data_IF_474606233193
#
_entry.id   IF_474606233193
#
_cell.length_a   1.000
_cell.length_b   1.000
_cell.length_c   1.000
_cell.angle_alpha   90.00
_cell.angle_beta   90.00
_cell.angle_gamma   90.00
#
_symmetry.space_group_name_H-M   'P 1'
#
loop_
_entity.id
_entity.type
_entity.pdbx_description
1 polymer ?
#
# COMPACT_ATOMS: atom_id res chain seq x y z
N UNK A 1 3.93 -2.84 -22.10
CA UNK A 1 4.40 -1.97 -21.26
C UNK A 1 4.28 -1.77 -20.17
N UNK A 2 4.81 -2.09 -18.60
CA UNK A 2 4.19 -1.94 -17.47
C UNK A 2 3.49 -0.54 -16.87
N UNK A 3 2.48 -0.82 -16.32
CA UNK A 3 1.60 0.84 -16.13
C UNK A 3 2.24 1.41 -15.05
N UNK A 4 2.08 2.54 -15.03
CA UNK A 4 2.62 3.71 -14.04
C UNK A 4 1.82 4.26 -13.26
N UNK A 5 1.29 4.64 -12.24
CA UNK A 5 0.88 5.38 -11.42
C UNK A 5 1.35 6.05 -10.43
N UNK A 6 1.57 7.54 -9.93
CA UNK A 6 2.00 8.26 -8.81
C UNK A 6 0.81 8.43 -7.68
N UNK A 7 0.34 7.95 -6.93
CA UNK A 7 -0.37 8.71 -5.84
C UNK A 7 0.28 9.68 -4.87
N UNK A 8 -0.06 10.51 -4.40
CA UNK A 8 0.50 11.77 -3.27
C UNK A 8 -0.09 11.89 -2.35
N UNK A 9 -0.19 11.20 -1.17
CA UNK A 9 -1.35 11.61 0.00
C UNK A 9 -0.21 13.14 0.80
N UNK A 10 -1.59 14.27 0.95
CA UNK A 10 -0.63 15.66 1.70
C UNK A 10 -1.54 15.47 2.94
N UNK A 11 -0.46 15.76 4.13
CA UNK A 11 -0.10 15.79 4.99
C UNK A 11 -0.49 17.48 5.86
N UNK A 12 -1.25 17.89 6.62
CA UNK A 12 -0.97 19.01 7.18
C UNK A 12 0.43 18.83 8.31
N UNK A 13 0.59 17.58 8.97
CA UNK A 13 2.08 17.56 9.76
C UNK A 13 3.16 17.76 8.96
N UNK A 14 4.38 17.27 9.89
CA UNK A 14 5.49 17.21 9.47
C UNK A 14 5.60 16.20 8.85
N UNK A 15 6.86 15.60 8.63
CA UNK A 15 7.58 14.46 7.84
C UNK A 15 7.98 13.82 9.18
N UNK A 16 8.73 14.54 10.32
CA UNK A 16 8.96 13.55 11.49
C UNK A 16 7.50 13.24 11.91
N UNK A 17 6.04 13.55 12.16
CA UNK A 17 5.23 13.27 12.77
C UNK A 17 4.60 12.19 12.15
N UNK A 18 4.16 12.02 10.87
CA UNK A 18 4.23 10.93 9.96
C UNK A 18 5.04 9.59 9.97
N UNK A 19 6.21 9.86 10.14
CA UNK A 19 7.58 8.85 10.26
C UNK A 19 7.31 8.48 11.70
N UNK A 20 6.73 9.28 12.26
CA UNK A 20 6.58 8.71 14.43
C UNK A 20 5.44 7.46 14.19
N UNK A 21 4.50 7.88 13.11
CA UNK A 21 3.19 7.29 13.45
C UNK A 21 3.70 5.70 12.49
N UNK A 22 4.43 6.01 11.62
CA UNK A 22 5.00 4.23 10.70
C UNK A 22 5.54 3.77 11.45
N UNK A 23 6.27 4.02 12.73
CA UNK A 23 7.25 3.46 13.58
C UNK A 23 5.90 2.83 14.68
N UNK A 24 5.12 3.63 14.81
CA UNK A 24 4.52 2.75 15.98
C UNK A 24 3.18 1.84 15.45
N UNK A 25 3.32 0.72 15.95
CA UNK A 25 1.87 -0.59 15.89
C UNK A 25 0.77 -0.46 16.09
N UNK A 26 0.31 0.66 16.82
CA UNK A 26 -1.05 1.19 17.11
C UNK A 26 -1.44 1.54 15.75
N UNK A 27 -0.62 2.29 15.06
CA UNK A 27 -1.21 2.87 13.63
C UNK A 27 -1.50 1.69 12.65
N UNK A 28 -0.47 1.15 12.73
CA UNK A 28 -1.11 0.16 11.93
C UNK A 28 -1.97 -1.03 12.17
N UNK A 29 -2.09 -1.49 13.35
CA UNK A 29 -3.47 -2.14 13.89
C UNK A 29 -4.31 -1.19 13.41
N UNK A 30 -4.78 0.00 13.61
CA UNK A 30 -5.70 0.55 13.47
C UNK A 30 -6.12 0.90 11.97
N UNK A 31 -5.48 0.70 10.84
CA UNK A 31 -5.19 0.75 9.64
C UNK A 31 -6.06 -0.84 9.24
N UNK A 32 -5.22 -1.61 9.53
CA UNK A 32 -5.75 -2.93 9.25
C UNK A 32 -7.44 -3.14 9.93
N UNK A 33 -7.55 -2.40 11.32
CA UNK A 33 -8.92 -2.45 11.57
C UNK A 33 -9.53 -1.80 10.83
N UNK A 34 -9.97 -1.23 10.02
CA UNK A 34 -10.21 -0.39 8.80
C UNK A 34 -10.89 -1.55 7.82
N UNK A 35 -9.52 -1.95 7.55
CA UNK A 35 -9.49 -3.01 6.56
C UNK A 35 -10.19 -4.47 6.69
N UNK A 36 -9.71 -4.47 8.11
CA UNK A 36 -10.81 -5.91 8.36
C UNK A 36 -12.31 -5.73 8.50
N UNK A 37 -12.82 -4.58 7.85
CA UNK A 37 -14.05 -4.33 7.62
C UNK A 37 -14.70 -4.82 6.14
N UNK A 38 -13.88 -5.05 5.22
CA UNK A 38 -13.81 -5.69 4.18
C UNK A 38 -13.67 -6.79 4.14
N UNK A 39 -12.57 -7.82 4.38
CA UNK A 39 -11.89 -9.27 4.77
C UNK A 39 -11.09 -9.15 5.95
N UNK A 40 -10.53 -10.34 5.94
CA UNK A 40 -9.85 -10.91 7.27
C UNK A 40 -8.19 -10.34 7.03
N UNK A 41 -7.85 -9.26 6.69
CA UNK A 41 -6.61 -8.52 6.71
C UNK A 41 -5.79 -8.06 7.84
N UNK A 42 -4.17 -8.51 8.11
CA UNK A 42 -3.64 -8.62 8.89
C UNK A 42 -2.19 -8.11 8.94
N UNK A 43 -1.50 -7.85 10.01
CA UNK A 43 -0.20 -7.93 10.04
C UNK A 43 0.46 -8.89 10.44
N UNK A 44 1.52 -9.60 9.55
CA UNK A 44 2.16 -10.49 9.46
C UNK A 44 3.06 -10.48 10.51
N UNK A 45 3.60 -9.16 9.94
CA UNK A 45 5.46 -9.03 10.54
C UNK A 45 5.19 -7.45 10.69
N UNK A 46 6.18 -6.97 11.44
CA UNK A 46 6.33 -5.14 11.81
C UNK A 46 7.49 -5.24 12.69
N UNK A 47 8.58 -4.54 12.29
CA UNK A 47 9.60 -4.43 12.80
C UNK A 47 10.14 -2.59 12.49
N UNK A 48 10.79 -2.26 13.59
CA UNK A 48 11.21 -1.34 13.61
C UNK A 48 12.57 -1.58 14.30
N UNK A 49 13.73 -0.93 13.53
CA UNK A 49 15.03 -0.55 14.04
C UNK A 49 16.00 0.42 13.07
N UNK A 50 17.14 -0.07 13.72
CA UNK A 50 18.29 1.28 13.31
C UNK A 50 18.14 1.72 11.92
N UNK A 51 17.81 0.35 11.03
CA UNK A 51 18.16 0.24 9.39
C UNK A 51 16.52 0.56 9.06
N UNK A 52 15.52 1.14 9.74
CA UNK A 52 13.83 2.12 9.57
C UNK A 52 13.00 0.96 9.95
N UNK A 53 11.57 0.33 9.16
CA UNK A 53 10.53 0.49 9.46
C UNK A 53 10.38 -0.95 8.50
N UNK A 54 10.25 -1.76 9.14
CA UNK A 54 9.49 -3.20 7.96
C UNK A 54 8.36 -3.93 8.32
N UNK A 55 7.86 -4.04 7.49
CA UNK A 55 6.11 -4.71 7.63
C UNK A 55 5.74 -5.67 6.31
N UNK A 56 5.12 -6.75 6.91
CA UNK A 56 4.50 -7.40 6.45
C UNK A 56 2.78 -7.74 6.24
N UNK A 57 2.34 -7.41 5.44
CA UNK A 57 0.52 -7.39 5.77
C UNK A 57 0.13 -8.60 4.48
N UNK A 58 -0.95 -9.45 5.10
CA UNK A 58 -1.46 -10.09 4.27
C UNK A 58 -3.13 -9.49 3.71
N UNK A 59 -3.28 -8.90 2.53
CA UNK A 59 -4.47 -8.55 2.08
C UNK A 59 -5.35 -9.89 1.48
N UNK A 60 -6.45 -9.91 2.14
CA UNK A 60 -7.52 -11.17 1.47
C UNK A 60 -8.41 -10.53 0.71
N UNK A 61 -8.94 -10.68 -0.39
CA UNK A 61 -9.93 -9.99 -1.29
C UNK A 61 -10.60 -10.96 -1.61
N UNK A 62 -11.99 -11.07 -1.06
CA UNK A 62 -13.06 -12.17 -1.51
C UNK A 62 -13.22 -12.02 -3.01
N UNK A 63 -13.72 -13.08 -3.46
CA UNK A 63 -13.13 -13.62 -5.12
C UNK A 63 -15.08 -12.74 -6.10
N UNK A 64 -15.51 -12.98 -4.94
CA UNK A 64 -16.87 -11.66 -4.88
C UNK A 64 -16.58 -10.43 -5.31
N UNK A 65 -15.89 -9.79 -4.49
CA UNK A 65 -15.45 -8.94 -4.76
C UNK A 65 -14.16 -8.19 -6.10
N UNK A 66 -14.01 -9.19 -6.57
CA UNK A 66 -12.82 -9.09 -7.59
C UNK A 66 -14.03 -8.59 -8.92
N UNK A 67 -13.02 -7.83 -9.65
CA UNK A 67 -14.07 -7.67 -10.68
C UNK A 67 -14.17 -8.68 -11.44
N UNK A 68 -15.27 -8.92 -13.16
CA UNK A 68 -15.44 -9.88 -13.57
C UNK A 68 -14.51 -10.23 -14.23
N UNK A 69 -13.73 -9.61 -15.03
CA UNK A 69 -12.22 -10.07 -15.19
C UNK A 69 -11.11 -10.63 -14.54
N UNK A 70 -11.57 -10.14 -13.53
CA UNK A 70 -10.50 -10.94 -12.33
C UNK A 70 -10.63 -12.48 -12.16
N UNK A 71 -12.05 -12.68 -11.95
CA UNK A 71 -12.58 -13.56 -11.29
C UNK A 71 -12.48 -14.77 -12.57
N UNK A 72 -12.50 -14.14 -13.68
CA UNK A 72 -12.31 -15.54 -14.75
C UNK A 72 -10.57 -16.16 -14.66
N UNK A 73 -9.70 -15.22 -13.78
CA UNK A 73 -8.42 -15.85 -13.62
C UNK A 73 -8.75 -16.63 -12.25
N UNK A 74 -8.80 -15.95 -11.58
CA UNK A 74 -8.96 -16.09 -9.84
C UNK A 74 -10.00 -17.01 -9.39
N UNK A 75 -9.53 -18.63 -8.90
CA UNK A 75 -10.56 -19.66 -8.78
C UNK A 75 -11.15 -19.43 -7.78
N UNK A 76 -10.05 -18.77 -6.71
CA UNK A 76 -10.64 -18.51 -5.12
C UNK A 76 -10.47 -17.35 -4.53
N UNK A 77 -10.05 -16.84 -3.43
CA UNK A 77 -10.07 -15.43 -2.77
C UNK A 77 -8.60 -15.18 -2.92
N UNK A 78 -7.89 -14.37 -3.36
CA UNK A 78 -6.99 -13.38 -3.37
C UNK A 78 -6.05 -13.06 -2.25
N UNK A 79 -4.89 -13.90 -1.59
CA UNK A 79 -4.08 -13.70 -0.66
C UNK A 79 -2.94 -12.91 -1.63
N UNK A 80 -3.13 -11.19 -0.93
CA UNK A 80 -1.94 -10.64 -1.54
C UNK A 80 -0.99 -10.34 0.09
N UNK A 81 0.23 -10.97 -0.12
CA UNK A 81 1.24 -10.59 0.62
C UNK A 81 1.93 -8.99 -0.11
N UNK A 82 1.77 -8.17 1.08
CA UNK A 82 2.45 -6.63 0.42
C UNK A 82 3.64 -6.85 1.90
N UNK A 83 4.79 -6.35 0.99
CA UNK A 83 5.67 -5.88 2.06
C UNK A 83 6.10 -4.32 1.88
N UNK A 84 6.53 -3.71 3.03
CA UNK A 84 7.00 -2.44 2.92
C UNK A 84 8.16 -2.26 3.60
N UNK A 85 9.30 -1.31 3.33
CA UNK A 85 10.17 -1.11 3.71
C UNK A 85 10.74 0.38 3.38
N UNK A 86 11.01 0.74 4.92
CA UNK A 86 11.10 2.26 5.08
C UNK A 86 12.57 2.82 5.50
N UNK A 87 13.17 3.31 5.25
CA UNK A 87 14.57 3.45 5.43
C UNK A 87 14.69 4.41 6.83
N UNK A 88 15.48 4.69 7.51
CA UNK A 88 15.42 5.51 8.56
C UNK A 88 15.40 6.82 8.53
N UNK A 89 14.71 7.47 9.61
CA UNK A 89 14.01 9.07 8.91
C UNK A 89 15.26 9.69 8.19
N UNK A 90 14.95 10.23 7.43
CA UNK A 90 15.68 11.67 6.41
C UNK A 90 14.69 12.48 6.00
N UNK A 91 15.21 13.26 5.54
CA UNK A 91 14.28 14.50 4.83
C UNK A 91 15.37 14.70 2.90
N UNK A 92 14.97 13.80 2.05
CA UNK A 92 13.61 12.48 2.25
C UNK A 92 13.69 11.22 3.04
N UNK A 93 12.68 10.81 3.39
CA UNK A 93 12.68 9.59 3.76
C UNK A 93 12.49 8.51 2.66
N UNK A 94 13.00 7.68 2.05
CA UNK A 94 12.37 6.93 1.44
C UNK A 94 12.14 5.03 1.32
N UNK A 95 11.61 4.58 0.69
CA UNK A 95 11.35 2.97 1.17
C UNK A 95 10.49 2.60 -0.26
N UNK A 96 10.56 1.37 -0.08
CA UNK A 96 10.00 0.17 -1.26
C UNK A 96 8.66 -0.26 -0.70
N UNK A 97 7.91 -1.19 -2.10
CA UNK A 97 7.05 -2.09 -1.68
C UNK A 97 6.82 -2.85 -2.62
N UNK A 98 6.56 -4.17 -2.50
CA UNK A 98 5.82 -4.82 -3.02
C UNK A 98 5.16 -6.24 -2.80
N UNK A 99 3.81 -6.13 -3.50
CA UNK A 99 2.64 -6.86 -3.51
C UNK A 99 2.96 -7.92 -4.73
N UNK A 100 2.47 -9.20 -3.88
CA UNK A 100 2.61 -10.37 -4.63
C UNK A 100 1.32 -11.32 -4.03
N UNK A 101 0.71 -11.92 -5.08
CA UNK A 101 -0.01 -12.91 -4.74
C UNK A 101 0.45 -14.07 -5.37
N UNK A 102 0.50 -15.28 -4.09
CA UNK A 102 0.88 -16.53 -4.64
C UNK A 102 0.45 -17.38 -5.88
N UNK A 103 1.55 -17.76 -6.49
CA UNK A 103 1.22 -18.43 -8.00
C UNK A 103 -0.01 -17.26 -8.76
N UNK A 104 -0.02 -15.94 -8.08
CA UNK A 104 -1.11 -15.29 -9.30
C UNK A 104 0.19 -14.68 -10.53
N UNK A 105 -1.08 -14.61 -11.59
CA UNK A 105 -0.24 -14.03 -13.07
C UNK A 105 0.73 -12.76 -13.08
N UNK A 106 0.95 -11.49 -11.77
CA UNK A 106 1.05 -10.32 -11.63
C UNK A 106 1.99 -10.09 -10.63
N UNK A 107 3.08 -8.90 -10.69
CA UNK A 107 3.45 -8.16 -9.69
C UNK A 107 3.24 -6.91 -9.53
N UNK A 108 3.26 -6.19 -8.15
CA UNK A 108 3.11 -4.81 -8.22
C UNK A 108 3.98 -4.43 -7.21
N UNK A 109 5.07 -3.20 -7.73
CA UNK A 109 5.83 -2.78 -6.69
C UNK A 109 6.32 -1.32 -6.89
N UNK A 110 6.61 -0.44 -6.22
CA UNK A 110 6.45 0.95 -6.22
C UNK A 110 7.59 1.41 -4.85
N UNK A 111 8.23 2.56 -5.31
CA UNK A 111 8.86 3.15 -4.41
C UNK A 111 7.76 4.40 -3.90
N UNK A 112 8.69 4.63 -2.33
CA UNK A 112 7.55 5.91 -1.87
C UNK A 112 8.58 6.77 -1.14
N UNK A 113 8.32 7.87 -0.80
CA UNK A 113 8.85 9.18 -0.47
C UNK A 113 7.93 9.61 0.52
N UNK A 114 8.37 10.46 1.34
CA UNK A 114 8.23 11.32 2.23
C UNK A 114 8.86 12.28 2.33
N UNK A 115 8.51 13.90 2.32
CA UNK A 115 9.47 15.00 2.47
C UNK A 115 8.38 16.30 2.93
N UNK A 116 9.03 16.97 2.97
CA UNK A 116 8.50 18.21 3.48
C UNK A 116 8.15 19.36 2.21
N UNK A 117 6.83 20.29 2.52
CA UNK A 117 6.61 21.02 2.08
C UNK A 117 6.34 22.62 2.46
N UNK A 118 5.74 23.20 2.44
CA UNK A 118 5.67 24.57 2.88
C UNK A 118 4.43 24.56 3.97
N UNK A 119 3.99 23.47 4.01
CA UNK A 119 2.48 23.69 4.93
C UNK A 119 2.10 22.35 5.79
N UNK A 120 3.37 21.78 5.77
CA UNK A 120 3.54 20.08 5.65
C UNK A 120 3.87 19.45 5.15
N UNK A 121 3.78 18.16 5.06
CA UNK A 121 4.54 17.13 4.37
C UNK A 121 3.55 15.95 3.15
N UNK A 122 4.51 15.83 1.83
CA UNK A 122 3.61 15.03 1.23
C UNK A 122 4.52 13.38 0.95
N UNK A 123 3.46 12.37 0.99
CA UNK A 123 4.04 11.12 1.14
C UNK A 123 3.81 10.27 -0.50
N UNK A 124 4.43 10.71 -1.59
CA UNK A 124 4.49 10.10 -2.51
C UNK A 124 4.55 8.77 -2.68
N UNK A 125 3.78 7.92 -3.63
CA UNK A 125 4.22 6.94 -3.97
C UNK A 125 3.99 6.48 -5.04
N UNK A 126 4.60 5.84 -5.98
CA UNK A 126 4.68 5.77 -7.38
C UNK A 126 4.94 3.95 -7.47
N UNK A 127 4.48 3.29 -8.41
CA UNK A 127 3.45 1.91 -8.69
C UNK A 127 3.70 1.86 -9.95
N UNK A 128 4.22 0.76 -10.20
CA UNK A 128 3.96 -0.24 -11.59
C UNK A 128 3.64 -1.89 -11.32
N UNK A 129 2.50 -1.60 -12.08
CA UNK A 129 1.82 -2.95 -12.23
C UNK A 129 2.08 -3.72 -13.62
N UNK A 130 2.59 -4.84 -13.23
CA UNK A 130 2.75 -5.93 -14.73
C UNK A 130 1.67 -7.31 -14.39
N UNK A 131 1.11 -7.57 -15.72
CA UNK A 131 0.40 -8.74 -15.64
C UNK A 131 0.86 -9.87 -16.28
N UNK A 132 1.13 -10.83 -16.39
CA UNK A 132 1.68 -11.47 -17.36
C UNK A 132 0.96 -12.98 -17.71
N UNK A 133 -0.18 -12.22 -18.63
CA UNK A 133 -1.11 -12.63 -19.16
C UNK A 133 -0.97 -12.35 -20.77
N UNK A 134 -1.27 -13.03 -21.44
CA UNK A 134 -1.62 -12.48 -22.84
C UNK A 134 -2.97 -12.28 -23.40
N UNK A 135 -3.44 -11.29 -23.98
CA UNK A 135 -4.51 -10.52 -24.15
C UNK A 135 -5.48 -9.88 -23.37
N UNK A 136 -5.14 -10.62 -21.93
CA UNK A 136 -5.69 -9.80 -20.72
C UNK A 136 -5.00 -8.65 -19.80
N UNK A 137 -3.94 -9.18 -19.85
CA UNK A 137 -3.08 -8.54 -19.00
C UNK A 137 -2.92 -6.67 -19.30
N UNK A 138 -3.31 -5.90 -19.92
CA UNK A 138 -2.98 -4.75 -19.94
C UNK A 138 -4.61 -4.39 -19.66
N UNK A 139 -5.64 -5.25 -19.41
CA UNK A 139 -6.48 -4.72 -18.89
C UNK A 139 -6.46 -4.79 -17.40
N UNK A 140 -5.53 -5.93 -16.81
CA UNK A 140 -6.01 -6.59 -15.47
C UNK A 140 -4.91 -5.38 -15.16
N UNK A 141 -3.84 -4.72 -15.18
CA UNK A 141 -2.62 -3.63 -15.09
C UNK A 141 -3.49 -2.77 -14.95
N UNK A 142 -4.21 -2.26 -15.91
CA UNK A 142 -5.16 -0.65 -15.25
C UNK A 142 -6.52 -0.80 -14.23
N UNK A 143 -6.76 -1.81 -14.24
CA UNK A 143 -7.37 -2.80 -13.02
C UNK A 143 -6.85 -2.78 -11.69
N UNK A 144 -6.04 -3.05 -12.07
CA UNK A 144 -4.88 -3.13 -10.43
C UNK A 144 -4.71 -2.08 -9.78
N UNK A 145 -4.00 -0.55 -11.14
CA UNK A 145 -4.01 0.07 -10.41
C UNK A 145 -4.58 1.37 -10.36
N UNK A 146 -6.02 1.23 -10.74
CA UNK A 146 -7.12 2.20 -10.43
C UNK A 146 -7.81 1.81 -8.93
N UNK A 147 -7.73 0.53 -8.76
CA UNK A 147 -8.30 0.12 -7.39
C UNK A 147 -6.93 0.54 -6.07
N UNK A 148 -6.42 0.57 -6.86
CA UNK A 148 -4.92 0.64 -5.90
C UNK A 148 -4.75 2.30 -5.26
N UNK A 149 -5.39 3.24 -6.08
CA UNK A 149 -5.91 4.43 -6.04
C UNK A 149 -6.86 4.60 -4.65
N UNK A 150 -7.20 4.56 -4.78
CA UNK A 150 -8.63 4.10 -3.87
C UNK A 150 -8.09 3.25 -2.71
N UNK A 151 -7.17 2.56 -2.58
CA UNK A 151 -6.72 1.97 -1.31
C UNK A 151 -5.66 2.80 -1.12
N UNK A 152 -5.03 3.34 -1.75
CA UNK A 152 -3.71 4.55 -1.02
C UNK A 152 -4.87 6.07 -0.93
N UNK A 153 -5.67 6.15 -1.11
CA UNK A 153 -6.66 7.34 -0.33
C UNK A 153 -7.27 7.03 0.50
N UNK A 154 -7.89 5.98 1.17
CA UNK A 154 -8.05 5.40 2.59
C UNK A 154 -7.21 5.43 3.17
N UNK A 155 -6.10 4.79 3.27
CA UNK A 155 -4.96 4.95 3.93
C UNK A 155 -4.54 6.09 4.38
N UNK A 156 -4.41 7.36 3.33
CA UNK A 156 -3.57 8.10 3.65
C UNK A 156 -5.33 9.18 4.34
N UNK A 157 -6.17 8.85 4.33
CA UNK A 157 -7.26 9.43 5.32
C UNK A 157 -7.85 9.04 6.62
N UNK A 158 -7.60 7.75 6.67
CA UNK A 158 -6.95 6.57 8.36
C UNK A 158 -5.52 7.59 8.31
N UNK A 159 -4.57 7.55 8.01
CA UNK A 159 -3.26 8.36 8.51
C UNK A 159 -3.72 9.66 9.18
N UNK A 160 -4.40 10.70 8.32
CA UNK A 160 -4.77 11.85 9.04
C UNK A 160 -5.59 11.85 10.27
N UNK A 161 -6.48 10.78 10.03
CA UNK A 161 -7.38 11.24 11.06
C UNK A 161 -6.40 10.20 12.61
N UNK A 162 -5.68 9.29 11.84
CA UNK A 162 -4.41 9.28 13.34
C UNK A 162 -3.81 10.34 13.69
N UNK A 163 -3.27 10.47 12.73
CA UNK A 163 -2.36 11.99 13.07
C UNK A 163 -3.15 13.07 14.10
N UNK A 164 -4.41 13.27 13.07
CA UNK A 164 -5.20 14.25 13.85
C UNK A 164 -5.42 14.71 15.52
N UNK A 165 -5.31 12.94 15.91
CA UNK A 165 -6.12 12.29 17.05
C UNK A 165 -4.30 11.75 18.56
N UNK A 166 -3.43 12.09 17.60
CA UNK A 166 -2.74 11.58 18.46
C UNK A 166 -1.05 12.57 18.45
#
# INVERSE_FOLDING_TARGET
MARRIDYSARYKHTPTEVYNAFTNRDYWDARIEEMRKYSENHIEHFDVSDDGIDIVLHHILPRSELPEIAQTVMKKDMVITRKESYTPFGEPTTGTYEASIPAGPGSLTGTMKLFATETGCTFRTSSEAKVYLPFIGGKLEQLMLVNLIDLFRAEAEITETWLSQH
#
